data_IF_979831389004
#
_entry.id   IF_979831389004
#
_cell.length_a   1.000
_cell.length_b   1.000
_cell.length_c   1.000
_cell.angle_alpha   90.00
_cell.angle_beta   90.00
_cell.angle_gamma   90.00
#
_symmetry.space_group_name_H-M   'P 1'
#
loop_
_entity.id
_entity.type
_entity.pdbx_description
1 polymer ?
#
# COMPACT_ATOMS: atom_id res chain seq x y z
N UNK A 1 0.12 20.62 6.39
CA UNK A 1 -0.14 19.93 7.88
C UNK A 1 0.89 18.83 8.27
N UNK A 2 1.79 19.46 8.59
CA UNK A 2 3.27 18.59 9.30
C UNK A 2 3.18 17.65 10.09
N UNK A 3 3.01 16.16 9.65
CA UNK A 3 3.23 14.99 10.44
C UNK A 3 4.74 14.58 11.30
N UNK A 4 4.67 14.94 12.92
CA UNK A 4 5.79 14.08 13.75
C UNK A 4 5.90 13.00 13.53
N UNK A 5 7.05 12.84 12.95
CA UNK A 5 7.67 11.08 12.88
C UNK A 5 8.48 10.34 14.35
N UNK A 6 7.72 9.27 14.73
CA UNK A 6 8.48 9.02 15.80
C UNK A 6 10.20 8.79 15.82
N UNK A 7 10.91 8.72 16.85
CA UNK A 7 12.44 8.87 16.96
C UNK A 7 12.56 7.32 16.10
N UNK A 8 11.92 6.06 16.47
CA UNK A 8 12.47 4.75 15.81
C UNK A 8 12.01 4.75 14.21
N UNK A 9 10.91 5.76 14.03
CA UNK A 9 10.63 5.60 12.39
C UNK A 9 11.92 6.24 11.73
N UNK A 10 12.53 7.63 12.25
CA UNK A 10 13.95 8.43 12.00
C UNK A 10 14.91 7.52 11.74
N UNK A 11 14.95 6.14 12.98
CA UNK A 11 16.46 5.74 12.96
C UNK A 11 16.18 4.83 11.68
N UNK A 12 15.34 4.45 11.70
CA UNK A 12 14.81 3.72 10.28
C UNK A 12 14.99 4.10 8.77
N UNK A 13 14.30 5.29 9.18
CA UNK A 13 15.02 5.08 7.65
C UNK A 13 16.24 6.61 7.36
N UNK A 14 16.55 6.31 8.70
CA UNK A 14 18.33 6.68 8.62
C UNK A 14 19.28 5.39 7.92
N UNK A 15 18.78 4.25 8.25
CA UNK A 15 19.23 2.96 8.50
C UNK A 15 19.09 2.49 7.01
N UNK A 16 17.46 2.87 6.34
CA UNK A 16 17.29 2.86 4.94
C UNK A 16 18.12 3.74 4.03
N UNK A 17 18.34 4.93 4.22
CA UNK A 17 19.15 5.66 3.40
C UNK A 17 20.53 5.92 3.20
N UNK A 18 21.27 4.97 4.43
CA UNK A 18 22.22 4.86 4.45
C UNK A 18 22.70 3.26 3.60
N UNK A 19 21.83 2.15 3.44
CA UNK A 19 21.77 0.69 3.28
C UNK A 19 21.41 1.29 1.29
N UNK A 20 20.69 1.82 1.02
CA UNK A 20 20.19 2.41 -0.22
C UNK A 20 20.90 3.60 -1.58
N UNK A 21 21.98 3.85 -0.20
CA UNK A 21 22.49 5.13 -0.91
C UNK A 21 21.43 6.26 -1.45
N UNK A 22 20.80 6.50 -0.81
CA UNK A 22 19.33 7.87 -0.77
C UNK A 22 19.65 8.17 -0.46
N UNK A 23 19.41 9.83 -0.41
CA UNK A 23 19.05 10.58 0.64
C UNK A 23 17.28 10.35 1.34
N UNK A 24 17.19 10.81 2.97
CA UNK A 24 16.39 10.56 3.30
C UNK A 24 15.26 10.61 2.71
N UNK A 25 15.00 11.91 1.87
CA UNK A 25 13.63 12.66 1.20
C UNK A 25 12.96 11.25 0.46
N UNK A 26 13.78 10.66 -0.58
CA UNK A 26 13.34 9.93 -1.53
C UNK A 26 13.27 8.58 -1.01
N UNK A 27 13.79 8.22 -0.06
CA UNK A 27 13.47 6.76 0.82
C UNK A 27 11.79 7.17 1.29
N UNK A 28 11.67 8.38 1.48
CA UNK A 28 10.42 8.53 2.77
C UNK A 28 9.48 8.36 1.12
N UNK A 29 9.45 9.52 -0.08
CA UNK A 29 8.58 9.44 -1.17
C UNK A 29 8.33 7.94 -1.82
N UNK A 30 9.95 7.25 -1.58
CA UNK A 30 9.58 5.45 -2.69
C UNK A 30 8.74 4.79 -1.41
N UNK A 31 8.64 5.31 -0.14
CA UNK A 31 7.73 4.05 0.47
C UNK A 31 6.29 4.82 0.34
N UNK A 32 6.38 5.85 0.45
CA UNK A 32 4.57 6.72 0.18
C UNK A 32 4.17 5.75 -1.43
N UNK A 33 4.70 5.71 -2.02
CA UNK A 33 4.65 5.29 -3.43
C UNK A 33 4.10 3.94 -3.57
N UNK A 34 5.35 3.08 -3.00
CA UNK A 34 4.71 1.55 -2.50
C UNK A 34 3.83 1.35 -2.05
N UNK A 35 3.26 2.07 -0.74
CA UNK A 35 2.31 2.11 -0.12
C UNK A 35 0.80 2.19 -0.67
N UNK A 36 0.91 3.00 -1.51
CA UNK A 36 -0.04 3.28 -2.62
C UNK A 36 -0.75 2.77 -3.49
N UNK A 37 0.30 2.47 -4.04
CA UNK A 37 0.33 0.99 -5.28
C UNK A 37 -0.43 -0.13 -4.43
N UNK A 38 0.28 -0.70 -3.81
CA UNK A 38 0.18 -1.89 -2.47
C UNK A 38 -1.80 -1.52 -2.26
N UNK A 39 -1.90 -0.80 -1.69
CA UNK A 39 -3.62 0.01 -1.24
C UNK A 39 -4.34 -0.43 -2.55
N UNK A 40 -4.12 0.40 -3.54
CA UNK A 40 -4.40 0.33 -4.62
C UNK A 40 -4.82 -1.18 -5.38
N UNK A 41 -4.03 -1.87 -5.26
CA UNK A 41 -4.52 -3.76 -5.64
C UNK A 41 -4.91 -4.26 -5.09
N UNK A 42 -4.62 -4.19 -3.55
CA UNK A 42 -5.51 -4.76 -2.50
C UNK A 42 -7.09 -4.08 -2.55
N UNK A 43 -7.19 -2.75 -2.89
CA UNK A 43 -8.77 -2.18 -3.18
C UNK A 43 -9.52 -3.02 -4.75
N UNK A 44 -8.48 -3.22 -5.72
CA UNK A 44 -9.02 -3.81 -6.81
C UNK A 44 -9.32 -5.25 -6.61
N UNK A 45 -8.44 -6.11 -5.81
CA UNK A 45 -8.61 -7.28 -5.53
C UNK A 45 -9.95 -7.51 -4.56
N UNK A 46 -10.38 -6.53 -3.45
CA UNK A 46 -11.29 -6.48 -2.45
C UNK A 46 -12.67 -6.43 -3.59
N UNK A 47 -12.60 -5.24 -4.85
CA UNK A 47 -14.06 -5.18 -5.68
C UNK A 47 -14.21 -6.69 -6.77
N UNK A 48 -13.03 -7.25 -7.05
CA UNK A 48 -12.85 -8.45 -7.80
C UNK A 48 -13.59 -9.68 -7.07
N UNK A 49 -13.08 -9.62 -5.87
CA UNK A 49 -14.33 -11.10 -5.03
C UNK A 49 -15.55 -10.50 -4.55
N UNK A 50 -15.89 -9.45 -4.73
CA UNK A 50 -17.18 -9.11 -4.23
C UNK A 50 -18.46 -9.39 -5.72
N UNK A 51 -17.36 -8.62 -7.15
CA UNK A 51 -17.89 -8.96 -8.11
C UNK A 51 -18.25 -10.70 -8.71
N UNK A 52 -17.48 -11.13 -8.24
CA UNK A 52 -17.47 -12.89 -8.09
C UNK A 52 -18.78 -13.46 -7.22
N UNK A 53 -18.43 -12.92 -5.97
CA UNK A 53 -19.47 -13.32 -5.59
C UNK A 53 -20.85 -12.99 -5.78
N UNK A 54 -20.97 -11.70 -6.59
CA UNK A 54 -22.32 -11.07 -7.04
C UNK A 54 -22.30 -12.45 -8.34
N UNK A 55 -21.50 -12.14 -9.43
CA UNK A 55 -22.01 -13.14 -10.54
C UNK A 55 -22.18 -14.70 -10.60
N UNK A 56 -21.69 -15.41 -9.18
CA UNK A 56 -22.17 -16.60 -8.63
C UNK A 56 -23.68 -16.46 -8.36
N UNK A 57 -24.10 -15.20 -7.14
CA UNK A 57 -24.78 -15.40 -6.49
C UNK A 57 -25.94 -15.41 -7.42
N UNK A 58 -26.09 -14.45 -9.04
CA UNK A 58 -26.78 -14.36 -9.92
C UNK A 58 -27.13 -15.60 -10.47
N UNK A 59 -25.76 -16.59 -11.07
CA UNK A 59 -25.58 -17.92 -11.75
C UNK A 59 -26.61 -18.81 -10.96
N UNK A 60 -26.36 -18.82 -9.65
CA UNK A 60 -27.70 -20.03 -8.94
C UNK A 60 -28.83 -19.13 -8.81
N UNK A 61 -29.07 -18.10 -9.14
CA UNK A 61 -30.46 -17.94 -8.83
C UNK A 61 -31.10 -17.92 -10.22
N UNK A 62 -30.50 -18.31 -11.92
CA UNK A 62 -31.38 -18.27 -12.86
C UNK A 62 -31.39 -19.79 -12.72
N UNK A 63 -30.84 -20.57 -12.00
CA UNK A 63 -30.95 -22.10 -12.06
C UNK A 63 -31.94 -22.85 -11.24
#
# INVERSE_FOLDING_TARGET
MEKQLSLETIKLIEKASKQLNMNKELVIVSAIKSYLEEAELKREFESWDKLSDEALENFEKVL
#
